data_IF_121616049801
#
_entry.id   IF_121616049801
#
_cell.length_a   1.000
_cell.length_b   1.000
_cell.length_c   1.000
_cell.angle_alpha   90.00
_cell.angle_beta   90.00
_cell.angle_gamma   90.00
#
_symmetry.space_group_name_H-M   'P 1'
#
loop_
_entity.id
_entity.type
_entity.pdbx_description
1 polymer ?
#
# COMPACT_ATOMS: atom_id res chain seq x y z
N UNK A 1 -5.75 8.09 12.02
CA UNK A 1 -6.16 7.20 11.05
C UNK A 1 -7.93 7.17 11.48
N UNK A 2 -8.68 7.20 13.10
CA UNK A 2 -10.15 6.98 13.40
C UNK A 2 -10.66 7.77 12.82
N UNK A 3 -10.67 9.30 12.49
CA UNK A 3 -11.17 10.21 11.92
C UNK A 3 -10.84 9.87 9.93
N UNK A 4 -10.52 9.47 9.56
CA UNK A 4 -10.12 8.60 8.63
C UNK A 4 -11.24 8.26 8.23
N UNK A 5 -11.24 6.81 8.62
CA UNK A 5 -12.61 5.95 8.55
C UNK A 5 -14.04 6.41 9.22
N UNK A 6 -13.71 7.59 10.10
CA UNK A 6 -15.17 8.29 10.46
C UNK A 6 -15.79 8.88 8.70
N UNK A 7 -14.77 9.63 8.14
CA UNK A 7 -15.07 10.16 7.08
C UNK A 7 -15.87 9.78 6.40
N UNK A 8 -14.65 8.90 5.91
CA UNK A 8 -14.77 7.86 4.87
C UNK A 8 -16.12 6.98 5.09
N UNK A 9 -16.90 6.31 6.10
CA UNK A 9 -18.22 6.04 6.91
C UNK A 9 -19.48 7.04 6.41
N UNK A 10 -18.79 8.19 6.85
CA UNK A 10 -19.91 9.34 6.50
C UNK A 10 -19.90 9.88 5.14
N UNK A 11 -19.03 9.86 4.32
CA UNK A 11 -18.93 9.84 2.61
C UNK A 11 -20.11 8.36 2.29
N UNK A 12 -19.55 7.25 2.52
CA UNK A 12 -20.26 6.09 2.46
C UNK A 12 -22.14 6.13 2.83
N UNK A 13 -22.06 6.71 3.94
CA UNK A 13 -23.26 6.73 4.06
C UNK A 13 -24.43 7.91 3.03
N UNK A 14 -23.62 8.91 2.96
CA UNK A 14 -24.93 9.99 1.85
C UNK A 14 -24.41 9.26 0.68
N UNK A 15 -23.13 8.72 0.43
CA UNK A 15 -22.92 8.03 -1.46
C UNK A 15 -24.69 7.04 -1.05
N UNK A 16 -24.22 6.16 0.23
CA UNK A 16 -26.18 5.38 -0.37
C UNK A 16 -27.01 5.60 -0.08
N UNK A 17 -26.91 6.87 0.32
CA UNK A 17 -28.27 7.34 0.93
C UNK A 17 -29.09 8.17 -0.53
N UNK A 18 -27.80 9.28 -1.18
CA UNK A 18 -28.47 9.38 -2.66
C UNK A 18 -28.59 8.37 -3.78
N UNK A 19 -27.72 6.84 -3.71
CA UNK A 19 -28.21 6.01 -4.63
C UNK A 19 -29.44 5.47 -4.32
N UNK A 20 -30.13 5.53 -2.88
CA UNK A 20 -31.11 5.37 -2.53
C UNK A 20 -32.69 6.21 -2.75
N UNK A 21 -32.15 7.38 -2.80
CA UNK A 21 -33.27 8.62 -3.28
C UNK A 21 -33.03 8.16 -4.61
N UNK A 22 -32.11 8.16 -5.29
CA UNK A 22 -32.74 7.78 -7.15
C UNK A 22 -33.34 6.45 -7.52
N UNK A 23 -33.41 5.48 -6.23
CA UNK A 23 -34.36 4.26 -6.87
C UNK A 23 -33.25 3.63 -7.15
N UNK A 24 -31.99 3.51 -6.87
CA UNK A 24 -31.10 2.67 -7.09
C UNK A 24 -31.01 1.44 -6.30
N UNK A 25 -31.61 -0.24 -6.64
CA UNK A 25 -31.18 -1.03 -5.22
C UNK A 25 -30.21 -1.34 -4.83
N UNK A 26 -29.26 -0.56 -3.62
CA UNK A 26 -28.45 -1.08 -2.83
C UNK A 26 -27.97 -2.74 -2.39
N UNK A 27 -29.32 -3.69 -2.42
CA UNK A 27 -29.09 -4.82 -1.98
C UNK A 27 -27.70 -5.62 -2.92
N UNK A 28 -28.30 -5.24 -4.13
CA UNK A 28 -27.65 -6.41 -5.06
C UNK A 28 -25.80 -5.58 -4.96
N UNK A 29 -26.29 -4.57 -5.16
CA UNK A 29 -24.53 -3.78 -5.52
C UNK A 29 -23.77 -3.94 -3.75
N UNK A 30 -24.34 -3.85 -2.53
CA UNK A 30 -23.87 -4.19 -1.50
C UNK A 30 -23.15 -6.04 -1.72
N UNK A 31 -23.90 -6.83 -1.95
CA UNK A 31 -23.48 -7.92 -1.99
C UNK A 31 -22.87 -8.24 -3.31
N UNK A 32 -22.16 -7.73 -4.24
CA UNK A 32 -21.29 -7.72 -5.53
C UNK A 32 -19.93 -7.27 -4.52
N UNK A 33 -20.26 -6.08 -4.46
CA UNK A 33 -18.99 -5.48 -3.40
C UNK A 33 -18.58 -5.92 -2.73
N UNK A 34 -19.19 -6.81 -1.41
CA UNK A 34 -18.90 -7.35 -0.78
C UNK A 34 -18.10 -8.57 -1.31
N UNK A 35 -18.44 -9.17 -1.89
CA UNK A 35 -18.15 -10.56 -2.46
C UNK A 35 -16.45 -10.28 -3.45
N UNK A 36 -16.48 -9.04 -4.36
CA UNK A 36 -14.86 -8.89 -4.39
C UNK A 36 -14.35 -8.27 -3.49
N UNK A 37 -14.65 -7.69 -2.69
CA UNK A 37 -14.10 -7.26 -1.77
C UNK A 37 -12.81 -8.83 -1.04
N UNK A 38 -14.17 -9.61 -0.67
CA UNK A 38 -13.64 -10.86 -0.01
C UNK A 38 -12.86 -11.96 -1.03
N UNK A 39 -13.17 -11.27 -2.29
CA UNK A 39 -12.27 -12.01 -3.20
C UNK A 39 -11.05 -11.34 -3.56
N UNK A 40 -10.90 -10.57 -3.29
CA UNK A 40 -9.45 -9.10 -3.59
C UNK A 40 -8.82 -10.21 -2.03
N UNK A 41 -9.53 -9.81 -1.03
CA UNK A 41 -8.75 -10.01 0.03
C UNK A 41 -8.16 -11.32 0.19
N UNK A 42 -8.94 -12.67 0.14
CA UNK A 42 -8.61 -13.90 0.27
C UNK A 42 -7.55 -14.37 -0.96
N UNK A 43 -7.15 -13.95 -2.37
CA UNK A 43 -6.07 -14.05 -3.42
C UNK A 43 -5.61 -12.85 -3.02
N UNK A 44 -4.95 -11.49 -2.62
CA UNK A 44 -4.02 -10.61 -2.24
C UNK A 44 -2.65 -10.99 -2.63
N UNK A 45 -2.28 -12.44 -1.68
CA UNK A 45 -1.35 -13.00 -1.35
C UNK A 45 -0.83 -13.62 -2.60
N UNK A 46 -1.44 -14.39 -3.33
CA UNK A 46 -1.52 -15.18 -4.37
C UNK A 46 -1.20 -14.22 -5.60
N UNK A 47 -1.85 -13.33 -5.77
CA UNK A 47 -1.78 -12.32 -6.98
C UNK A 47 -0.30 -11.57 -6.40
N UNK A 48 0.03 -11.00 -5.77
CA UNK A 48 1.11 -10.21 -5.62
C UNK A 48 2.30 -11.04 -5.68
N UNK A 49 2.80 -12.23 -5.06
CA UNK A 49 3.59 -13.34 -6.01
C UNK A 49 3.63 -13.32 -7.35
N UNK A 50 2.30 -13.95 -7.89
CA UNK A 50 2.75 -14.26 -9.46
C UNK A 50 2.71 -12.86 -10.14
N UNK A 51 2.08 -11.44 -9.65
CA UNK A 51 2.54 -10.45 -10.42
C UNK A 51 3.93 -9.88 -10.49
N UNK A 52 4.59 -10.33 -9.42
CA UNK A 52 5.96 -9.68 -8.98
C UNK A 52 6.79 -10.58 -9.27
N UNK A 53 6.61 -11.87 -9.41
CA UNK A 53 7.60 -12.81 -9.95
C UNK A 53 8.46 -13.35 -8.88
N UNK A 54 7.58 -12.80 -7.78
CA UNK A 54 8.32 -13.44 -6.71
C UNK A 54 8.69 -14.98 -5.92
N UNK A 55 9.47 -15.58 -5.73
CA UNK A 55 9.64 -17.10 -5.52
C UNK A 55 9.98 -16.65 -3.90
N UNK A 56 9.64 -17.94 -3.33
CA UNK A 56 9.68 -18.45 -2.01
C UNK A 56 11.11 -18.75 -1.92
N UNK A 57 11.81 -18.54 -0.76
CA UNK A 57 12.87 -18.92 -1.11
C UNK A 57 13.30 -19.81 0.38
N UNK A 58 14.27 -20.94 0.58
CA UNK A 58 14.24 -21.51 1.53
C UNK A 58 15.27 -20.90 2.61
N UNK A 59 15.62 -21.82 4.09
CA UNK A 59 16.83 -20.96 4.53
C UNK A 59 18.23 -21.21 4.09
N UNK A 60 18.32 -22.09 3.69
CA UNK A 60 19.88 -22.76 3.10
C UNK A 60 20.12 -22.05 1.52
N UNK A 61 19.11 -21.88 1.09
CA UNK A 61 19.74 -20.87 -0.39
C UNK A 61 19.31 -19.15 0.49
N UNK A 62 19.36 -18.63 0.88
CA UNK A 62 19.16 -17.05 1.72
C UNK A 62 19.49 -16.99 3.05
N UNK A 63 20.58 -17.90 3.51
CA UNK A 63 20.72 -17.85 5.08
C UNK A 63 20.47 -16.83 6.13
N UNK A 64 21.02 -15.79 5.92
CA UNK A 64 21.27 -14.40 6.67
C UNK A 64 19.78 -13.30 6.36
N UNK A 65 19.42 -13.43 5.02
CA UNK A 65 18.18 -13.53 5.07
C UNK A 65 16.99 -13.66 6.30
N UNK A 66 17.25 -15.30 6.17
CA UNK A 66 16.02 -15.91 7.11
C UNK A 66 16.27 -15.62 8.96
N UNK A 67 17.45 -15.38 8.48
CA UNK A 67 18.11 -14.85 10.18
C UNK A 67 17.30 -13.84 10.48
N UNK A 68 17.69 -12.48 9.90
CA UNK A 68 17.52 -11.51 9.94
C UNK A 68 16.24 -11.31 10.32
N UNK A 69 14.83 -11.56 9.73
CA UNK A 69 13.70 -12.22 9.70
C UNK A 69 13.26 -12.67 10.79
N UNK A 70 13.51 -13.49 11.16
CA UNK A 70 13.38 -14.65 12.31
C UNK A 70 13.57 -13.85 13.63
N UNK A 71 14.92 -13.26 13.80
CA UNK A 71 15.15 -12.43 15.03
C UNK A 71 14.39 -11.13 15.27
N UNK A 72 14.16 -10.82 14.00
CA UNK A 72 13.46 -9.62 14.12
C UNK A 72 11.80 -9.79 14.90
N UNK A 73 11.35 -11.00 13.79
CA UNK A 73 9.96 -11.17 14.20
C UNK A 73 9.45 -11.82 15.13
N UNK A 74 10.53 -13.08 15.59
CA UNK A 74 10.81 -13.43 17.33
C UNK A 74 10.84 -11.90 18.49
N UNK A 75 11.48 -11.55 18.50
CA UNK A 75 12.07 -10.41 19.12
C UNK A 75 11.03 -9.56 19.35
N UNK A 76 9.59 -9.14 18.52
CA UNK A 76 8.90 -8.25 18.32
C UNK A 76 7.54 -8.80 18.35
N UNK A 77 7.17 -10.47 18.92
CA UNK A 77 6.59 -10.91 19.20
C UNK A 77 5.58 -11.28 17.70
N UNK A 78 6.26 -11.28 16.24
CA UNK A 78 5.52 -11.35 14.95
C UNK A 78 5.86 -13.26 14.55
N UNK A 79 4.83 -13.87 14.26
CA UNK A 79 5.08 -15.25 13.61
C UNK A 79 5.93 -14.66 12.56
N UNK A 80 7.06 -15.87 12.26
CA UNK A 80 7.65 -15.33 11.15
C UNK A 80 7.15 -15.73 9.91
N UNK A 81 7.14 -14.62 9.15
CA UNK A 81 6.54 -14.57 8.24
C UNK A 81 7.65 -15.57 6.63
N UNK A 82 6.83 -16.11 5.58
CA UNK A 82 7.35 -16.98 4.34
C UNK A 82 8.68 -15.45 4.02
N UNK A 83 9.33 -15.74 3.45
CA UNK A 83 10.53 -15.32 2.90
C UNK A 83 10.57 -15.53 1.24
N UNK A 84 10.36 -14.74 0.90
CA UNK A 84 10.74 -14.52 -1.06
C UNK A 84 11.60 -13.79 -1.56
N UNK A 85 12.21 -13.99 -2.55
CA UNK A 85 12.91 -13.24 -3.33
C UNK A 85 12.53 -12.70 -4.89
N UNK A 86 12.76 -11.23 -5.61
CA UNK A 86 12.24 -11.29 -6.85
C UNK A 86 13.73 -11.00 -7.47
N UNK A 87 13.87 -11.79 -8.52
CA UNK A 87 14.95 -11.25 -9.89
C UNK A 87 15.01 -10.24 -10.14
N UNK A 88 15.26 -9.67 -9.42
CA UNK A 88 15.58 -7.66 -10.11
C UNK A 88 16.30 -6.90 -9.76
N UNK A 89 16.95 -6.04 -10.72
CA UNK A 89 17.90 -4.80 -10.09
C UNK A 89 17.21 -3.85 -9.93
N UNK A 90 15.80 -3.75 -9.72
CA UNK A 90 15.72 -2.48 -9.00
C UNK A 90 15.21 -2.77 -7.68
N UNK A 91 15.58 -2.03 -6.66
CA UNK A 91 16.39 -2.44 -5.23
C UNK A 91 14.57 -2.36 -4.79
N UNK A 92 14.10 -3.17 -4.05
CA UNK A 92 12.95 -3.09 -3.20
C UNK A 92 12.86 -3.84 -2.12
N UNK A 93 11.93 -3.74 -1.04
CA UNK A 93 11.52 -4.50 -0.36
C UNK A 93 9.81 -4.40 -0.15
N UNK A 94 9.20 -5.64 -0.05
CA UNK A 94 7.69 -5.62 0.50
C UNK A 94 7.05 -6.43 1.46
N UNK A 95 5.80 -6.57 2.17
CA UNK A 95 5.36 -7.05 2.69
C UNK A 95 3.59 -7.68 2.05
N UNK A 96 2.99 -8.54 1.87
CA UNK A 96 1.82 -9.13 1.77
C UNK A 96 1.71 -9.71 2.65
N UNK A 97 0.24 -10.45 2.59
CA UNK A 97 -0.50 -11.80 3.47
C UNK A 97 -1.77 -10.60 4.10
N UNK A 98 -2.57 -12.20 4.26
CA UNK A 98 -4.16 -11.69 4.71
C UNK A 98 -3.99 -11.62 6.25
N UNK A 99 -3.13 -11.75 7.01
CA UNK A 99 -2.69 -11.91 8.11
C UNK A 99 -1.46 -12.24 8.82
N UNK A 100 -0.61 -11.26 9.94
CA UNK A 100 0.43 -11.80 10.29
C UNK A 100 0.93 -13.65 10.26
N UNK A 101 -0.21 -14.06 11.29
CA UNK A 101 -0.09 -15.51 10.66
C UNK A 101 -0.22 -16.34 8.77
N UNK A 102 -0.20 -16.05 7.97
CA UNK A 102 -0.11 -16.01 6.71
C UNK A 102 0.89 -15.12 5.88
N UNK A 103 1.92 -14.05 6.36
CA UNK A 103 2.60 -12.79 5.67
C UNK A 103 3.75 -13.77 5.05
N UNK A 104 4.25 -12.37 4.19
CA UNK A 104 5.38 -12.95 3.88
C UNK A 104 6.18 -11.31 3.33
N UNK A 105 7.49 -11.63 3.69
CA UNK A 105 8.24 -10.61 2.86
C UNK A 105 9.66 -10.89 2.09
N UNK A 106 8.80 -10.22 0.49
CA UNK A 106 9.89 -10.33 -0.09
C UNK A 106 10.98 -9.01 0.03
N UNK A 107 11.64 -9.17 -0.44
CA UNK A 107 13.20 -8.57 -0.97
C UNK A 107 13.07 -8.87 -2.51
N UNK A 108 13.77 -7.79 -3.18
CA UNK A 108 14.59 -8.66 -4.64
C UNK A 108 16.11 -7.91 -4.62
N UNK A 109 16.96 -9.04 -5.29
CA UNK A 109 18.16 -9.04 -5.67
C UNK A 109 18.80 -8.00 -5.53
N UNK A 110 18.13 -6.43 -6.48
CA UNK A 110 18.95 -5.40 -6.44
C UNK A 110 19.04 -4.85 -4.94
N UNK A 111 18.15 -4.99 -3.60
CA UNK A 111 18.48 -4.16 -2.44
C UNK A 111 19.19 -5.34 -1.74
N UNK A 112 19.19 -6.19 -2.19
CA UNK A 112 20.36 -7.73 -1.33
C UNK A 112 21.59 -7.12 -1.61
N UNK A 113 21.72 -6.73 -3.25
CA UNK A 113 23.21 -6.31 -3.66
C UNK A 113 24.10 -5.32 -3.15
N UNK A 114 22.56 -4.00 -2.73
CA UNK A 114 22.51 -2.12 -2.47
C UNK A 114 23.00 -2.17 -1.21
N UNK A 115 22.44 -2.74 -0.21
CA UNK A 115 22.50 -2.54 1.30
C UNK A 115 23.55 -3.01 1.89
N UNK A 116 23.94 -2.89 3.14
CA UNK A 116 24.51 -3.62 4.32
C UNK A 116 23.52 -4.30 5.11
N UNK A 117 24.07 -5.38 5.81
CA UNK A 117 23.47 -5.84 6.79
C UNK A 117 22.52 -5.19 7.62
N UNK A 118 22.93 -4.40 8.35
CA UNK A 118 22.06 -3.28 8.90
C UNK A 118 21.24 -2.06 8.44
N UNK A 119 21.17 -1.89 7.33
CA UNK A 119 20.96 -1.15 6.51
C UNK A 119 19.30 -2.10 5.73
N UNK A 120 19.48 -3.66 5.10
CA UNK A 120 18.68 -4.29 5.30
C UNK A 120 18.27 -5.22 6.30
N UNK A 121 18.29 -4.74 8.04
CA UNK A 121 17.97 -5.03 9.15
C UNK A 121 16.77 -4.13 9.35
N UNK A 122 17.15 -2.48 8.85
CA UNK A 122 16.47 -1.49 9.33
C UNK A 122 14.95 -1.75 8.35
N UNK A 123 15.50 -2.25 6.78
CA UNK A 123 14.46 -1.90 5.84
C UNK A 123 13.26 -3.32 6.03
N UNK A 124 13.98 -4.52 6.83
CA UNK A 124 12.82 -5.60 7.27
C UNK A 124 11.88 -5.07 8.48
N UNK A 125 12.43 -4.05 9.05
CA UNK A 125 11.87 -3.86 10.70
C UNK A 125 10.84 -3.26 10.21
N UNK A 126 10.75 -1.72 8.94
CA UNK A 126 9.74 -1.31 8.51
C UNK A 126 8.87 -2.26 8.01
N UNK A 127 9.39 -3.27 6.91
CA UNK A 127 8.35 -4.19 6.61
C UNK A 127 7.44 -5.10 7.55
N UNK A 128 8.54 -5.22 8.81
CA UNK A 128 7.37 -6.34 9.36
C UNK A 128 6.59 -5.14 10.71
N UNK A 129 6.93 -4.17 10.49
CA UNK A 129 5.77 -3.23 11.10
C UNK A 129 4.41 -2.94 10.43
N UNK A 130 4.59 -3.02 8.79
CA UNK A 130 3.64 -3.24 7.83
C UNK A 130 2.89 -4.51 8.50
N UNK A 131 2.76 -5.83 8.67
CA UNK A 131 2.59 -7.24 9.05
C UNK A 131 2.14 -6.84 10.60
N UNK A 132 2.65 -6.69 11.24
CA UNK A 132 2.27 -6.35 12.69
C UNK A 132 0.78 -4.99 12.84
N UNK A 133 1.10 -4.56 11.98
CA UNK A 133 0.08 -3.04 12.14
C UNK A 133 -1.39 -3.58 11.30
N UNK A 134 -0.93 -4.83 10.09
CA UNK A 134 -2.23 -5.23 9.75
C UNK A 134 -2.16 -4.39 8.46
N UNK A 135 -1.14 -3.42 7.83
CA UNK A 135 -1.36 -2.28 6.97
C UNK A 135 -2.65 -2.99 5.27
N UNK A 136 -2.16 -4.17 5.20
CA UNK A 136 -2.61 -4.41 4.20
C UNK A 136 -4.25 -4.83 4.30
N UNK A 137 -5.07 -5.10 5.51
CA UNK A 137 -6.21 -5.28 5.92
C UNK A 137 -6.85 -3.55 5.69
N UNK A 138 -5.83 -2.75 6.65
CA UNK A 138 -6.73 -1.37 6.62
C UNK A 138 -6.66 -0.91 5.31
N UNK A 139 -5.45 -1.57 4.55
CA UNK A 139 -5.27 -0.35 3.21
C UNK A 139 -7.01 -1.26 2.27
N UNK A 140 -6.92 -2.14 2.23
CA UNK A 140 -8.16 -3.05 1.53
C UNK A 140 -9.61 -2.48 1.59
N UNK A 141 -9.93 -2.49 3.58
CA UNK A 141 -11.15 -1.74 3.61
C UNK A 141 -11.41 -0.22 3.54
N UNK A 142 -9.99 0.01 3.49
CA UNK A 142 -10.28 1.80 2.78
C UNK A 142 -10.38 1.67 1.18
N UNK A 143 -10.33 1.40 0.84
CA UNK A 143 -10.55 0.94 -0.86
C UNK A 143 -11.93 0.15 -1.22
N UNK A 144 -12.27 -0.31 -0.72
CA UNK A 144 -13.89 -0.44 -0.49
C UNK A 144 -14.75 0.62 -1.74
N UNK A 145 -14.53 1.67 -0.41
CA UNK A 145 -15.29 2.85 -1.24
C UNK A 145 -14.80 3.50 -2.41
N UNK A 146 -14.00 3.42 -2.48
CA UNK A 146 -13.27 3.87 -3.70
C UNK A 146 -13.66 2.74 -5.00
N UNK A 147 -13.54 1.70 -4.83
CA UNK A 147 -14.31 0.59 -5.79
C UNK A 147 -15.30 0.97 -5.91
N UNK A 148 -16.07 0.52 -4.82
CA UNK A 148 -17.37 0.83 -5.30
C UNK A 148 -17.97 1.95 -6.23
N UNK A 149 -17.58 3.32 -6.15
CA UNK A 149 -18.32 4.33 -6.28
C UNK A 149 -17.30 4.44 -8.03
N UNK A 150 -16.35 3.81 -8.04
CA UNK A 150 -16.05 3.66 -8.99
C UNK A 150 -16.82 3.02 -10.25
N UNK A 151 -17.24 1.26 -9.91
CA UNK A 151 -17.87 0.85 -10.57
C UNK A 151 -19.39 1.15 -11.13
N UNK A 152 -20.04 2.27 -10.25
CA UNK A 152 -21.33 3.03 -9.96
C UNK A 152 -20.90 4.15 -11.18
N UNK A 153 -19.97 4.90 -10.95
CA UNK A 153 -19.85 5.95 -12.19
C UNK A 153 -19.06 5.39 -13.89
N UNK A 154 -18.54 3.88 -13.84
CA UNK A 154 -18.96 2.82 -15.06
C UNK A 154 -20.08 2.66 -15.73
N UNK A 155 -21.09 1.99 -14.58
CA UNK A 155 -22.27 1.56 -14.96
C UNK A 155 -23.24 2.58 -15.37
N UNK A 156 -23.26 3.60 -14.39
CA UNK A 156 -24.44 4.62 -14.85
C UNK A 156 -23.44 5.81 -16.04
N UNK A 157 -22.29 5.47 -16.61
CA UNK A 157 -22.03 6.04 -17.95
C UNK A 157 -22.42 4.92 -18.91
N UNK A 158 -22.32 3.72 -18.62
CA UNK A 158 -22.92 2.83 -19.85
C UNK A 158 -24.42 2.92 -20.18
N UNK A 159 -24.49 2.77 -18.62
CA UNK A 159 -26.15 2.25 -18.61
C UNK A 159 -27.06 3.11 -19.43
N UNK A 160 -26.84 4.67 -19.03
CA UNK A 160 -26.82 6.18 -19.11
C UNK A 160 -26.87 6.12 -21.03
N UNK A 161 -26.59 5.82 -21.60
CA UNK A 161 -26.08 5.98 -22.75
C UNK A 161 -27.32 4.82 -23.67
N UNK A 162 -27.38 4.26 -23.22
CA UNK A 162 -28.57 3.10 -23.47
C UNK A 162 -29.73 3.62 -23.47
N UNK A 163 -30.54 4.55 -22.39
CA UNK A 163 -31.47 4.98 -21.81
C UNK A 163 -32.17 5.70 -22.91
N UNK A 164 -33.35 5.82 -23.48
CA UNK A 164 -33.73 6.18 -24.38
C UNK A 164 -35.03 7.51 -23.85
N UNK A 165 -34.77 7.59 -22.68
CA UNK A 165 -36.23 8.51 -21.86
C UNK A 165 -35.23 9.90 -20.94
N UNK A 166 -35.50 10.85 -21.94
CA UNK A 166 -35.29 11.81 -21.47
C UNK A 166 -35.41 12.79 -19.91
N UNK A 167 -36.41 11.49 -19.01
CA UNK A 167 -36.49 11.97 -17.85
C UNK A 167 -35.31 11.26 -17.28
N UNK A 168 -34.86 9.67 -17.31
CA UNK A 168 -33.33 9.28 -17.23
C UNK A 168 -32.13 9.74 -17.03
N UNK A 169 -32.02 10.45 -17.94
CA UNK A 169 -30.80 11.23 -18.36
C UNK A 169 -30.41 12.03 -17.69
N UNK A 170 -31.19 12.96 -16.95
CA UNK A 170 -30.77 14.12 -15.37
C UNK A 170 -30.31 13.30 -14.15
N UNK A 171 -31.26 12.04 -14.05
CA UNK A 171 -30.97 10.72 -12.76
C UNK A 171 -28.96 10.38 -13.09
N UNK A 172 -29.20 10.46 -14.27
CA UNK A 172 -27.58 9.61 -14.92
C UNK A 172 -26.81 10.32 -14.52
N UNK A 173 -26.61 11.52 -14.75
CA UNK A 173 -25.62 12.50 -15.08
C UNK A 173 -25.61 12.87 -13.32
N UNK A 174 -26.74 12.90 -12.10
CA UNK A 174 -26.24 12.95 -10.83
C UNK A 174 -25.24 12.34 -10.28
N UNK A 175 -26.33 10.80 -10.77
CA UNK A 175 -25.03 9.66 -10.06
C UNK A 175 -23.85 9.56 -10.40
N UNK A 176 -23.60 9.96 -11.80
CA UNK A 176 -22.01 9.95 -12.33
C UNK A 176 -20.98 10.82 -11.52
N UNK A 177 -22.12 12.07 -11.38
CA UNK A 177 -21.17 13.35 -10.99
C UNK A 177 -21.00 13.03 -9.51
N UNK A 178 -22.17 11.95 -8.73
CA UNK A 178 -22.13 11.72 -7.44
C UNK A 178 -20.65 10.78 -7.17
N UNK A 179 -21.16 9.43 -7.89
CA UNK A 179 -19.74 8.30 -7.78
C UNK A 179 -18.37 9.48 -8.00
N UNK A 180 -18.31 9.91 -9.18
CA UNK A 180 -16.96 10.49 -9.23
C UNK A 180 -16.14 11.47 -8.03
N UNK A 181 -16.82 12.29 -7.36
CA UNK A 181 -16.86 12.94 -6.56
C UNK A 181 -16.80 11.76 -5.19
N UNK A 182 -17.41 11.17 -5.30
CA UNK A 182 -16.85 10.05 -3.90
C UNK A 182 -15.59 9.25 -4.62
N UNK A 183 -15.74 8.96 -5.36
CA UNK A 183 -14.37 8.03 -5.95
C UNK A 183 -13.58 8.96 -5.74
N UNK A 184 -13.33 10.07 -6.31
CA UNK A 184 -11.95 11.46 -5.79
C UNK A 184 -11.49 11.89 -4.61
N UNK A 185 -12.74 11.90 -3.58
CA UNK A 185 -12.41 11.98 -1.97
C UNK A 185 -12.06 10.61 -1.65
N UNK A 186 -12.74 9.53 -1.59
CA UNK A 186 -12.62 8.15 -1.44
C UNK A 186 -10.65 8.01 -2.00
N UNK A 187 -10.16 8.41 -2.89
CA UNK A 187 -9.07 8.24 -3.61
C UNK A 187 -7.90 8.88 -2.53
N UNK A 188 -8.51 10.50 -2.53
CA UNK A 188 -7.17 11.59 -1.72
C UNK A 188 -7.05 11.17 0.03
N UNK A 189 -8.16 10.41 0.45
CA UNK A 189 -8.12 9.72 2.08
C UNK A 189 -7.13 8.29 1.96
N UNK A 190 -7.07 7.66 1.15
CA UNK A 190 -6.75 6.52 0.75
C UNK A 190 -4.97 6.55 1.09
N UNK A 191 -4.85 7.65 0.32
CA UNK A 191 -3.50 8.40 -0.16
C UNK A 191 -2.69 8.82 1.69
N UNK A 192 -3.80 9.51 2.03
CA UNK A 192 -3.47 10.11 3.03
C UNK A 192 -3.41 9.14 4.16
N UNK A 193 -4.24 8.11 4.25
CA UNK A 193 -3.95 6.79 5.24
C UNK A 193 -2.76 6.05 4.81
N UNK A 194 -2.35 5.86 3.18
CA UNK A 194 -0.74 5.20 3.57
C UNK A 194 0.39 6.04 3.94
N UNK A 195 0.38 7.23 3.43
CA UNK A 195 1.36 7.82 4.07
C UNK A 195 1.16 8.37 5.46
N UNK A 196 0.60 8.36 6.14
CA UNK A 196 0.55 8.09 7.66
C UNK A 196 1.08 6.59 8.07
N UNK A 197 0.40 5.23 7.53
CA UNK A 197 1.18 4.05 7.53
C UNK A 197 2.82 3.85 7.33
N UNK A 198 3.29 5.07 6.50
CA UNK A 198 4.71 4.82 6.29
C UNK A 198 5.15 5.61 7.01
N UNK A 199 5.02 7.10 7.83
CA UNK A 199 5.76 7.25 9.07
C UNK A 199 5.89 6.37 10.22
N UNK A 200 4.32 5.59 10.31
CA UNK A 200 4.07 4.81 11.31
C UNK A 200 5.52 3.21 11.19
N UNK A 201 5.08 3.28 10.11
CA UNK A 201 6.22 1.86 9.99
C UNK A 201 8.13 1.86 9.79
N UNK A 202 8.19 3.31 9.40
CA UNK A 202 9.32 4.14 9.83
C UNK A 202 9.81 4.33 11.20
N UNK A 203 8.39 4.21 12.22
CA UNK A 203 8.77 4.64 13.56
C UNK A 203 8.76 2.84 13.81
N UNK A 204 8.32 2.58 13.39
CA UNK A 204 8.13 0.78 14.26
C UNK A 204 9.33 0.00 13.60
N UNK A 205 9.84 0.47 12.25
CA UNK A 205 11.30 -0.23 12.08
C UNK A 205 12.51 0.37 12.61
N UNK A 206 12.32 1.49 13.08
CA UNK A 206 13.13 1.95 13.91
C UNK A 206 13.39 1.67 15.26
N UNK A 207 11.90 1.60 16.20
CA UNK A 207 12.09 0.46 17.55
C UNK A 207 12.40 -0.35 17.35
N UNK A 208 12.32 -1.42 16.29
CA UNK A 208 12.52 -3.10 16.19
C UNK A 208 14.05 -2.87 16.22
N UNK A 209 14.94 -2.29 15.24
CA UNK A 209 16.16 -2.28 15.32
C UNK A 209 16.78 -1.15 16.26
N UNK A 210 16.26 -0.43 16.64
CA UNK A 210 16.89 0.22 17.87
C UNK A 210 18.04 1.27 16.90
N UNK A 211 17.67 1.37 15.19
CA UNK A 211 18.90 2.13 14.62
C UNK A 211 18.19 2.42 13.64
N UNK A 212 17.24 4.13 13.62
CA UNK A 212 16.56 5.11 13.04
C UNK A 212 17.83 5.54 11.87
N UNK A 213 18.86 5.83 12.07
CA UNK A 213 19.82 6.12 10.67
C UNK A 213 20.19 4.95 10.02
N UNK A 214 20.03 3.71 10.26
CA UNK A 214 20.40 2.95 9.00
C UNK A 214 19.19 2.66 8.01
N UNK A 215 18.06 2.94 8.75
CA UNK A 215 16.33 3.13 8.10
C UNK A 215 16.83 4.15 6.63
N UNK A 216 17.31 5.32 7.17
CA UNK A 216 17.78 7.29 6.90
C UNK A 216 18.72 6.39 5.93
N UNK A 217 19.38 5.80 6.06
CA UNK A 217 20.29 5.67 5.07
C UNK A 217 20.34 4.50 3.98
N UNK A 218 19.75 3.72 4.10
CA UNK A 218 18.68 2.71 3.65
C UNK A 218 17.90 3.22 2.11
N UNK A 219 16.96 4.43 3.00
CA UNK A 219 16.26 4.93 1.91
C UNK A 219 16.98 5.93 1.00
N UNK A 220 18.02 6.57 1.84
CA UNK A 220 18.82 7.40 0.62
C UNK A 220 19.59 6.94 -0.17
N UNK A 221 19.82 5.12 -0.40
CA UNK A 221 20.46 4.59 -1.36
C UNK A 221 19.86 3.86 -2.37
N UNK A 222 18.31 3.80 -1.68
CA UNK A 222 17.72 3.57 -2.46
C UNK A 222 16.94 4.11 -3.64
N UNK A 223 17.05 5.29 -2.89
CA UNK A 223 16.15 6.52 -4.12
C UNK A 223 17.24 6.95 -4.77
N UNK A 224 18.48 6.89 -4.55
CA UNK A 224 20.15 7.08 -5.75
C UNK A 224 20.04 6.35 -6.64
N UNK A 225 20.12 5.14 -5.93
CA UNK A 225 19.94 3.86 -7.10
C UNK A 225 18.81 4.16 -8.20
N UNK A 226 17.31 4.43 -7.88
CA UNK A 226 16.34 4.18 -8.10
C UNK A 226 16.58 5.11 -9.59
N UNK A 227 17.35 6.57 -9.24
CA UNK A 227 16.80 7.72 -10.14
C UNK A 227 18.52 7.03 -11.62
N UNK A 228 19.16 6.32 -11.14
CA UNK A 228 20.03 6.12 -12.10
C UNK A 228 19.72 4.83 -12.88
N UNK A 229 18.72 4.05 -12.48
CA UNK A 229 17.93 2.87 -13.07
C UNK A 229 17.09 3.05 -14.60
N UNK A 230 17.13 2.35 -15.71
CA UNK A 230 16.57 2.32 -17.21
C UNK A 230 15.61 2.56 -16.84
N UNK A 231 14.93 3.43 -17.79
CA UNK A 231 12.73 3.40 -17.46
C UNK A 231 12.59 1.85 -17.89
N UNK A 232 12.94 1.22 -18.70
CA UNK A 232 12.21 0.27 -19.29
C UNK A 232 12.93 -0.83 -17.96
N UNK A 233 13.82 -1.36 -17.31
CA UNK A 233 13.43 -1.65 -15.90
C UNK A 233 12.24 -1.53 -15.31
N UNK A 234 12.42 0.13 -14.88
CA UNK A 234 11.25 0.47 -13.83
C UNK A 234 9.69 0.07 -14.50
N UNK A 235 9.67 -0.11 -15.85
CA UNK A 235 8.23 -0.16 -16.68
C UNK A 235 8.08 -1.82 -16.29
N UNK A 236 9.07 -2.60 -16.43
CA UNK A 236 9.45 -4.39 -16.20
C UNK A 236 8.30 -4.80 -14.81
N UNK A 237 8.66 -3.48 -13.55
CA UNK A 237 8.23 -3.77 -12.22
C UNK A 237 7.06 -2.44 -11.85
N UNK A 238 6.47 -1.51 -13.10
CA UNK A 238 5.76 -0.48 -12.60
C UNK A 238 4.07 -1.34 -12.59
N UNK A 239 4.12 -2.28 -12.36
CA UNK A 239 2.69 -3.29 -11.78
C UNK A 239 3.08 -3.45 -10.24
N UNK A 240 3.91 -3.22 -9.55
CA UNK A 240 4.45 -3.32 -8.44
C UNK A 240 4.60 -1.86 -7.71
N UNK A 241 4.41 -1.04 -8.49
CA UNK A 241 4.33 1.03 -7.94
C UNK A 241 3.83 1.32 -6.64
N UNK A 242 2.86 0.43 -6.32
CA UNK A 242 2.41 -0.12 -4.80
C UNK A 242 2.49 -0.65 -3.77
N UNK A 243 3.72 -1.58 -4.27
CA UNK A 243 4.86 -2.09 -3.04
C UNK A 243 6.18 -1.40 -2.85
N UNK A 244 6.66 -0.56 -3.47
CA UNK A 244 7.77 0.18 -3.28
C UNK A 244 7.75 0.44 -2.11
N UNK A 245 9.20 0.15 -1.55
CA UNK A 245 8.97 1.33 -0.64
C UNK A 245 9.50 2.97 -0.88
N UNK A 246 10.23 3.17 -1.69
CA UNK A 246 10.48 4.39 -2.72
C UNK A 246 9.65 4.25 -3.98
N UNK A 247 8.78 5.23 -4.45
CA UNK A 247 8.06 5.07 -5.58
C UNK A 247 9.28 5.32 -6.83
N UNK A 248 8.81 4.68 -7.62
CA UNK A 248 9.37 4.49 -8.91
C UNK A 248 10.07 5.54 -9.71
N UNK A 249 8.75 6.50 -9.50
CA UNK A 249 8.50 8.19 -10.62
C UNK A 249 8.22 9.32 -9.29
N UNK A 250 9.78 10.03 -8.91
CA UNK A 250 9.56 10.97 -8.05
C UNK A 250 9.35 12.46 -9.16
N UNK A 251 7.98 12.70 -9.83
CA UNK A 251 7.82 13.70 -10.20
C UNK A 251 7.25 15.17 -9.37
N UNK A 252 6.97 16.23 -10.10
CA UNK A 252 6.29 17.28 -9.40
C UNK A 252 5.47 17.54 -8.37
N UNK A 253 5.15 18.92 -7.96
CA UNK A 253 4.20 18.79 -6.65
C UNK A 253 3.10 18.44 -6.51
N UNK A 254 2.34 17.83 -7.77
CA UNK A 254 1.09 17.59 -8.37
C UNK A 254 1.49 15.77 -8.12
N UNK A 255 2.41 15.60 -8.70
CA UNK A 255 2.42 14.10 -8.66
C UNK A 255 2.62 13.28 -7.14
N UNK A 256 2.99 14.20 -6.07
CA UNK A 256 3.34 13.92 -4.81
C UNK A 256 1.94 13.61 -4.38
N UNK A 257 1.02 14.49 -4.91
CA UNK A 257 -0.63 14.33 -3.93
C UNK A 257 -1.36 13.02 -4.31
N UNK A 258 -0.56 12.21 -5.40
CA UNK A 258 -1.04 11.34 -6.09
C UNK A 258 0.13 10.04 -5.41
N UNK A 259 1.31 10.25 -4.84
CA UNK A 259 2.22 9.33 -4.12
C UNK A 259 0.95 8.16 -3.16
N UNK A 260 1.74 7.25 -3.28
CA UNK A 260 1.16 6.22 -2.13
C UNK A 260 2.49 6.38 -0.54
N UNK A 261 3.20 7.07 -1.05
CA UNK A 261 4.64 7.14 0.01
C UNK A 261 4.47 8.42 0.08
N UNK A 262 5.46 9.00 1.36
CA UNK A 262 5.52 10.26 1.56
C UNK A 262 7.28 10.40 1.01
N UNK A 263 7.63 11.73 0.56
CA UNK A 263 8.80 12.46 -0.01
C UNK A 263 10.06 11.93 1.07
N UNK A 264 11.20 10.97 0.27
CA UNK A 264 12.23 10.13 1.01
C UNK A 264 12.74 11.55 2.02
N UNK A 265 13.10 12.51 1.78
CA UNK A 265 13.38 13.57 2.25
C UNK A 265 13.14 13.80 3.61
N UNK A 266 11.63 13.60 3.96
CA UNK A 266 11.00 14.29 5.01
C UNK A 266 10.33 12.95 5.78
N UNK A 267 11.00 11.24 5.34
CA UNK A 267 11.11 10.47 5.73
C UNK A 267 12.43 10.22 6.55
N UNK A 268 13.45 10.49 6.08
CA UNK A 268 14.83 10.68 6.47
C UNK A 268 14.96 11.84 7.54
N UNK A 269 14.00 13.37 7.33
CA UNK A 269 14.42 14.28 8.51
C UNK A 269 13.81 13.11 9.72
N UNK A 270 12.45 12.71 9.70
CA UNK A 270 11.48 12.25 10.95
C UNK A 270 12.49 11.50 11.41
N UNK A 271 13.42 10.31 10.61
CA UNK A 271 14.08 8.93 10.91
C UNK A 271 15.47 9.94 11.95
N UNK A 272 15.80 11.12 11.61
CA UNK A 272 17.13 11.47 11.96
C UNK A 272 16.66 12.36 13.38
N UNK A 273 15.64 12.51 13.31
CA UNK A 273 14.99 13.62 14.53
C UNK A 273 14.88 12.53 15.23
N UNK A 274 14.04 11.28 14.79
CA UNK A 274 13.92 10.68 16.31
C UNK A 274 15.47 9.94 17.10
N UNK A 275 16.28 9.55 16.28
CA UNK A 275 17.85 9.31 16.53
C UNK A 275 18.10 10.35 18.13
N UNK A 276 18.25 11.37 18.28
CA UNK A 276 18.52 12.51 19.09
C UNK A 276 17.18 12.66 20.19
N UNK A 277 16.24 12.22 19.88
CA UNK A 277 14.98 11.74 20.83
C UNK A 277 15.75 10.61 21.81
N UNK A 278 16.48 9.47 21.39
CA UNK A 278 16.32 8.05 21.38
C UNK A 278 18.15 8.34 22.47
N UNK A 279 19.07 9.56 22.00
CA UNK A 279 20.03 9.75 22.65
C UNK A 279 19.51 10.38 23.72
N UNK A 280 18.30 10.85 24.66
CA UNK A 280 18.21 11.66 25.65
C UNK A 280 17.55 11.27 26.29
N UNK A 281 17.40 9.59 26.36
CA UNK A 281 16.34 8.66 27.42
C UNK A 281 17.71 7.96 28.17
#
# INVERSE_FOLDING_TARGET
MILSFIILGILYVLFLSVLHYLGIGYIPLAIIASAMILAQWYFSDKIVLWTSGAKIVSKDDYPKLHEIIERLASKNGIPKPKVAVVNTQVPNAFATGKSPKSSLVAVTSGILNLLDDDELEAVIGHELTHIRSRDILVLTLASVFSTVAWYLAQFGFFGGIQSRNRDSAGTTVIVIVVAVVTWIVSFLIIRAISRYREYAADRGGAAMTGNPDKLADALLKISGKMNNIPTKEIESVQKLNAFFIIPALSGNSIANLFSTHPPVEKRVAKLREMKTGMGQL
#
